data_IF_907783221765
#
_entry.id   IF_907783221765
#
_cell.length_a   1.000
_cell.length_b   1.000
_cell.length_c   1.000
_cell.angle_alpha   90.00
_cell.angle_beta   90.00
_cell.angle_gamma   90.00
#
_symmetry.space_group_name_H-M   'P 1'
#
loop_
_entity.id
_entity.type
_entity.pdbx_description
1 polymer ?
#
# COMPACT_ATOMS: atom_id res chain seq x y z
N UNK A 1 26.94 -48.57 22.28
CA UNK A 1 26.05 -49.47 21.93
C UNK A 1 24.65 -48.94 21.69
N UNK A 2 23.88 -49.28 20.82
CA UNK A 2 22.87 -49.34 20.48
C UNK A 2 22.43 -48.21 19.27
N UNK A 3 22.36 -48.36 18.21
CA UNK A 3 21.70 -47.40 17.21
C UNK A 3 20.46 -47.71 16.84
N UNK A 4 19.26 -46.69 16.85
CA UNK A 4 18.10 -46.84 15.88
C UNK A 4 18.04 -45.94 15.00
N UNK A 5 17.77 -46.26 14.35
CA UNK A 5 17.20 -46.67 12.58
C UNK A 5 15.90 -45.82 12.33
N UNK A 6 16.07 -44.73 11.24
CA UNK A 6 14.76 -44.03 11.12
C UNK A 6 14.44 -44.67 10.01
N UNK A 7 13.03 -45.04 9.76
CA UNK A 7 12.74 -45.04 8.02
C UNK A 7 12.32 -44.30 7.81
N UNK A 8 12.59 -44.43 6.27
CA UNK A 8 12.81 -43.05 5.22
C UNK A 8 11.45 -42.71 4.98
N UNK A 9 11.82 -41.82 4.22
CA UNK A 9 10.34 -41.02 3.69
C UNK A 9 10.43 -41.36 2.04
N UNK A 10 9.36 -41.84 2.03
CA UNK A 10 8.49 -42.48 0.28
C UNK A 10 8.58 -41.45 -0.79
N UNK A 11 9.48 -41.58 -1.54
CA UNK A 11 9.07 -40.78 -2.44
C UNK A 11 7.82 -40.83 -3.50
N UNK A 12 6.88 -40.32 -3.39
CA UNK A 12 5.77 -40.49 -4.27
C UNK A 12 5.63 -39.03 -5.69
N UNK A 13 6.18 -39.58 -6.74
CA UNK A 13 6.76 -39.13 -7.70
C UNK A 13 5.29 -39.61 -8.88
N UNK A 14 4.51 -38.93 -8.96
CA UNK A 14 3.38 -38.93 -9.90
C UNK A 14 3.37 -37.64 -10.78
N UNK A 15 3.48 -38.99 -11.96
CA UNK A 15 3.07 -37.97 -13.37
C UNK A 15 1.87 -37.35 -13.68
N UNK A 16 1.93 -36.14 -14.06
CA UNK A 16 1.10 -35.65 -14.76
C UNK A 16 1.34 -34.94 -15.91
N UNK A 17 0.90 -35.62 -17.13
CA UNK A 17 1.21 -35.34 -18.80
C UNK A 17 0.07 -35.31 -18.81
N UNK A 18 -0.09 -34.31 -20.08
CA UNK A 18 -1.20 -34.28 -21.06
C UNK A 18 -2.42 -33.00 -20.95
N UNK A 19 -2.10 -31.87 -21.17
CA UNK A 19 -3.33 -31.69 -22.04
C UNK A 19 -3.27 -30.03 -23.06
N UNK A 20 -2.16 -29.94 -23.99
CA UNK A 20 -1.68 -28.96 -24.66
C UNK A 20 -2.84 -29.45 -25.91
N UNK A 21 -3.78 -28.36 -26.18
CA UNK A 21 -4.40 -28.56 -27.16
C UNK A 21 -5.25 -26.83 -27.95
N UNK A 22 -4.52 -26.25 -28.44
CA UNK A 22 -5.58 -24.89 -29.20
C UNK A 22 -6.09 -23.94 -28.27
N UNK A 23 -5.53 -22.56 -28.32
CA UNK A 23 -6.51 -21.11 -28.89
C UNK A 23 -5.84 -20.44 -29.49
N UNK A 24 -5.03 -20.70 -30.80
CA UNK A 24 -4.30 -19.29 -31.63
C UNK A 24 -5.59 -18.60 -31.75
N UNK A 25 -5.15 -17.32 -31.88
CA UNK A 25 -6.19 -16.24 -32.38
C UNK A 25 -6.66 -15.11 -31.83
N UNK A 26 -6.09 -13.96 -31.95
CA UNK A 26 -6.26 -12.69 -32.40
C UNK A 26 -5.35 -11.78 -31.78
N UNK A 27 -4.59 -11.40 -32.20
CA UNK A 27 -3.62 -10.26 -31.45
C UNK A 27 -4.12 -8.86 -32.68
N UNK A 28 -4.81 -7.75 -32.20
CA UNK A 28 -4.99 -6.88 -32.74
C UNK A 28 -5.39 -5.46 -32.05
N UNK A 29 -4.90 -4.26 -32.05
CA UNK A 29 -5.57 -3.09 -31.71
C UNK A 29 -5.48 -2.82 -30.51
N UNK A 30 -4.68 -1.87 -29.81
CA UNK A 30 -4.00 -0.85 -28.75
C UNK A 30 -3.93 0.07 -29.28
N UNK A 31 -4.48 1.38 -29.93
CA UNK A 31 -4.04 2.64 -30.24
C UNK A 31 -4.84 3.73 -29.07
N UNK A 32 -3.99 3.85 -28.57
CA UNK A 32 -4.22 5.56 -27.57
C UNK A 32 -4.91 6.72 -28.70
N UNK A 33 -5.92 7.03 -28.01
CA UNK A 33 -6.26 8.49 -28.32
C UNK A 33 -5.36 9.71 -27.74
N UNK A 34 -4.64 10.80 -28.58
CA UNK A 34 -3.39 11.75 -28.22
C UNK A 34 -5.06 13.12 -27.50
N UNK A 35 -4.32 14.09 -26.81
CA UNK A 35 -5.49 15.05 -25.98
C UNK A 35 -5.95 15.91 -27.46
N UNK A 36 -6.81 16.61 -27.22
CA UNK A 36 -7.31 17.64 -27.58
C UNK A 36 -8.35 18.88 -26.80
N UNK A 37 -7.66 19.26 -26.18
CA UNK A 37 -8.09 20.83 -25.77
C UNK A 37 -8.97 21.69 -26.71
N UNK A 38 -10.47 21.62 -26.33
CA UNK A 38 -11.24 22.47 -26.86
C UNK A 38 -12.00 23.26 -25.62
N UNK A 39 -12.18 24.68 -25.46
CA UNK A 39 -12.72 25.64 -24.63
C UNK A 39 -13.93 25.62 -25.80
N UNK A 40 -14.79 25.89 -24.86
CA UNK A 40 -15.83 26.97 -25.26
C UNK A 40 -17.23 27.61 -24.66
N UNK A 41 -18.07 27.74 -23.74
CA UNK A 41 -19.11 28.50 -23.99
C UNK A 41 -20.33 27.92 -23.70
N UNK A 42 -21.04 28.11 -22.83
CA UNK A 42 -22.56 28.51 -22.10
C UNK A 42 -23.63 28.62 -23.11
N UNK A 43 -24.96 28.13 -23.03
CA UNK A 43 -25.69 29.04 -23.65
C UNK A 43 -26.95 28.49 -23.25
N UNK A 44 -27.79 28.54 -22.00
CA UNK A 44 -29.25 28.60 -21.66
C UNK A 44 -30.40 28.85 -22.50
N UNK A 45 -31.07 27.79 -23.27
CA UNK A 45 -32.49 28.12 -23.11
C UNK A 45 -33.51 27.32 -22.96
N UNK A 46 -34.32 27.40 -21.95
CA UNK A 46 -35.54 26.90 -22.04
C UNK A 46 -36.86 26.72 -22.83
N UNK A 47 -37.69 25.53 -23.12
CA UNK A 47 -38.95 25.50 -23.78
C UNK A 47 -39.21 23.99 -23.14
N UNK A 48 -40.49 24.55 -22.64
CA UNK A 48 -41.72 24.09 -22.41
C UNK A 48 -42.31 22.69 -23.28
N UNK A 49 -42.65 21.90 -22.63
CA UNK A 49 -44.09 21.03 -22.50
C UNK A 49 -44.08 20.33 -24.20
N UNK A 50 -44.53 18.92 -24.06
CA UNK A 50 -45.89 18.46 -23.91
C UNK A 50 -45.55 16.37 -24.15
N UNK A 51 -46.16 15.60 -23.58
CA UNK A 51 -47.06 14.33 -23.83
C UNK A 51 -46.82 13.79 -25.25
N UNK A 52 -45.93 12.80 -25.01
CA UNK A 52 -46.17 11.53 -25.76
C UNK A 52 -45.76 10.36 -25.18
N UNK A 53 -45.71 9.28 -24.91
CA UNK A 53 -45.79 7.76 -24.26
C UNK A 53 -44.70 7.40 -25.90
N UNK A 54 -43.63 7.40 -25.67
CA UNK A 54 -42.51 6.33 -26.22
C UNK A 54 -41.28 6.13 -25.52
N UNK A 55 -41.36 4.87 -24.91
CA UNK A 55 -40.30 4.24 -24.04
C UNK A 55 -38.68 4.49 -25.12
N UNK A 56 -38.60 5.74 -24.63
CA UNK A 56 -37.06 5.72 -25.45
C UNK A 56 -36.24 4.78 -24.93
N UNK A 57 -35.66 4.00 -25.25
CA UNK A 57 -34.43 2.58 -24.59
C UNK A 57 -33.06 3.51 -24.43
N UNK A 58 -33.06 3.70 -23.18
CA UNK A 58 -31.76 4.22 -22.65
C UNK A 58 -30.83 3.91 -22.66
N UNK A 59 -29.29 4.53 -22.97
CA UNK A 59 -27.90 3.50 -22.81
C UNK A 59 -27.46 3.44 -21.44
N UNK A 60 -27.91 3.82 -20.33
CA UNK A 60 -28.40 3.55 -18.83
C UNK A 60 -28.84 2.60 -18.71
N UNK A 61 -29.94 2.51 -19.26
CA UNK A 61 -30.81 0.52 -19.07
C UNK A 61 -29.75 -0.57 -19.75
N UNK A 62 -28.88 -0.33 -20.02
CA UNK A 62 -28.06 -1.43 -20.18
C UNK A 62 -26.70 -1.29 -19.40
N UNK A 63 -26.82 -0.68 -18.41
CA UNK A 63 -25.95 -1.05 -17.54
C UNK A 63 -26.24 -2.61 -16.50
N UNK A 64 -24.80 -3.29 -16.84
CA UNK A 64 -24.91 -4.79 -16.23
C UNK A 64 -25.95 -5.05 -14.92
N UNK A 65 -25.72 -3.83 -14.11
CA UNK A 65 -26.73 -3.67 -12.84
C UNK A 65 -28.39 -3.78 -12.87
N UNK A 66 -28.92 -3.21 -14.30
CA UNK A 66 -30.20 -3.01 -14.70
C UNK A 66 -30.42 -4.40 -15.33
N UNK A 67 -29.64 -4.50 -16.04
CA UNK A 67 -29.42 -6.20 -17.00
C UNK A 67 -29.74 -7.46 -15.85
N UNK A 68 -28.92 -7.84 -15.10
CA UNK A 68 -29.19 -8.77 -13.90
C UNK A 68 -30.01 -8.26 -13.27
N UNK A 69 -30.71 -7.21 -12.80
CA UNK A 69 -32.01 -7.25 -12.60
C UNK A 69 -33.14 -7.39 -13.06
N UNK A 70 -32.82 -7.08 -14.58
CA UNK A 70 -33.98 -7.49 -15.07
C UNK A 70 -33.93 -9.11 -15.20
N UNK A 71 -32.40 -9.79 -15.26
CA UNK A 71 -32.70 -11.39 -15.47
C UNK A 71 -32.96 -11.98 -14.44
N UNK A 72 -32.98 -11.29 -13.31
CA UNK A 72 -33.68 -11.60 -12.04
C UNK A 72 -35.22 -12.10 -11.83
N UNK A 73 -35.85 -10.74 -12.52
CA UNK A 73 -37.17 -10.92 -12.22
C UNK A 73 -37.78 -11.43 -13.50
N UNK A 74 -36.99 -11.93 -14.85
CA UNK A 74 -37.97 -12.92 -15.51
C UNK A 74 -37.69 -14.41 -15.10
N UNK A 75 -36.52 -14.69 -14.15
CA UNK A 75 -36.20 -15.93 -13.60
C UNK A 75 -37.27 -16.23 -12.22
N UNK A 76 -38.25 -15.52 -11.72
CA UNK A 76 -39.02 -15.15 -10.66
C UNK A 76 -38.24 -15.07 -9.23
N UNK A 77 -37.39 -14.23 -9.13
CA UNK A 77 -36.36 -14.07 -8.33
C UNK A 77 -36.58 -12.58 -8.29
N UNK A 78 -37.69 -12.06 -8.29
CA UNK A 78 -37.63 -10.41 -7.96
C UNK A 78 -38.16 -10.36 -7.01
N UNK A 79 -38.47 -8.69 -6.48
CA UNK A 79 -38.77 -8.16 -5.13
C UNK A 79 -40.02 -8.84 -4.28
N UNK A 80 -39.97 -9.90 -3.51
CA UNK A 80 -41.17 -10.04 -2.76
C UNK A 80 -41.04 -9.92 -1.31
N UNK A 81 -41.48 -8.70 -0.71
CA UNK A 81 -41.14 -8.83 0.83
C UNK A 81 -41.32 -10.03 1.57
N UNK A 82 -43.20 -10.78 1.16
CA UNK A 82 -43.16 -11.41 2.31
C UNK A 82 -42.35 -13.09 2.45
N UNK A 83 -42.10 -13.20 1.08
CA UNK A 83 -40.95 -14.33 0.78
C UNK A 83 -39.92 -13.71 2.03
N UNK A 84 -39.39 -12.50 1.84
CA UNK A 84 -38.14 -11.83 2.25
C UNK A 84 -38.06 -12.40 3.86
N UNK A 85 -39.39 -11.85 4.02
CA UNK A 85 -39.82 -11.74 5.92
C UNK A 85 -39.85 -13.49 6.05
N UNK A 86 -40.74 -14.11 5.29
CA UNK A 86 -40.67 -15.58 5.47
C UNK A 86 -39.32 -16.83 5.45
N UNK A 87 -38.30 -15.86 4.95
CA UNK A 87 -36.78 -16.43 4.63
C UNK A 87 -36.22 -16.21 5.48
N UNK A 88 -36.39 -14.46 6.47
CA UNK A 88 -35.69 -14.60 7.15
C UNK A 88 -36.13 -15.33 8.83
N UNK A 89 -37.50 -15.86 8.81
CA UNK A 89 -37.70 -15.75 9.83
C UNK A 89 -37.22 -17.54 9.98
N UNK A 90 -37.30 -18.34 8.95
CA UNK A 90 -36.65 -19.32 8.94
C UNK A 90 -35.03 -19.63 9.22
N UNK A 91 -34.38 -18.66 8.63
CA UNK A 91 -33.01 -18.66 8.96
C UNK A 91 -32.55 -18.00 10.61
N UNK A 92 -33.94 -17.11 11.09
CA UNK A 92 -33.07 -16.68 12.18
C UNK A 92 -34.16 -18.16 13.23
N UNK A 93 -34.67 -18.68 13.23
CA UNK A 93 -34.78 -20.02 13.79
C UNK A 93 -34.06 -21.23 13.76
N UNK A 94 -33.02 -20.75 12.60
CA UNK A 94 -31.70 -21.97 12.39
C UNK A 94 -30.83 -21.60 13.47
N UNK A 95 -30.42 -20.10 13.35
CA UNK A 95 -29.46 -19.50 13.78
C UNK A 95 -29.62 -19.29 15.26
N UNK A 96 -31.28 -19.74 16.18
CA UNK A 96 -31.22 -19.71 17.15
C UNK A 96 -31.04 -21.11 17.44
N UNK A 97 -31.40 -22.55 17.21
CA UNK A 97 -31.40 -23.46 17.08
C UNK A 97 -29.71 -23.70 17.13
N UNK A 98 -28.68 -23.09 16.25
CA UNK A 98 -27.05 -23.31 16.51
C UNK A 98 -27.02 -22.58 17.59
N UNK A 99 -27.29 -21.71 18.45
CA UNK A 99 -27.00 -21.24 19.31
C UNK A 99 -27.27 -22.45 20.41
N UNK A 100 -28.41 -22.79 20.52
CA UNK A 100 -28.75 -24.19 21.40
C UNK A 100 -27.59 -25.10 21.38
N UNK A 101 -27.53 -25.68 20.42
CA UNK A 101 -27.00 -26.89 19.56
C UNK A 101 -25.55 -27.24 20.55
N UNK A 102 -25.33 -28.45 20.53
CA UNK A 102 -24.14 -28.87 20.66
C UNK A 102 -22.76 -28.56 19.87
N UNK A 103 -21.88 -27.99 20.31
CA UNK A 103 -20.17 -27.37 19.12
C UNK A 103 -19.85 -28.14 17.96
N UNK A 104 -20.47 -29.55 17.98
CA UNK A 104 -20.02 -30.41 16.85
C UNK A 104 -21.27 -29.98 15.89
N UNK A 105 -22.51 -29.94 15.93
CA UNK A 105 -23.87 -29.85 15.08
C UNK A 105 -23.63 -27.89 14.89
N UNK A 106 -23.27 -27.11 15.92
CA UNK A 106 -23.11 -25.77 15.75
C UNK A 106 -22.98 -25.21 14.65
N UNK A 107 -22.09 -25.64 14.06
CA UNK A 107 -21.25 -25.30 12.64
C UNK A 107 -22.37 -25.73 11.22
N UNK A 108 -22.83 -26.65 11.28
CA UNK A 108 -23.46 -27.17 10.68
C UNK A 108 -24.79 -26.51 9.97
N UNK A 109 -25.60 -25.33 11.53
CA UNK A 109 -26.88 -25.77 11.46
C UNK A 109 -26.44 -23.92 11.07
N UNK A 110 -25.43 -23.25 11.38
CA UNK A 110 -25.27 -22.66 10.85
C UNK A 110 -24.87 -22.07 9.64
N UNK A 111 -24.06 -23.06 8.63
CA UNK A 111 -24.12 -23.00 7.53
C UNK A 111 -25.49 -23.18 6.82
N UNK A 112 -26.46 -23.41 7.27
CA UNK A 112 -27.69 -23.66 6.54
C UNK A 112 -28.71 -22.21 6.78
N UNK A 113 -28.56 -21.51 7.60
CA UNK A 113 -29.05 -20.68 7.97
C UNK A 113 -27.94 -19.00 7.20
N UNK A 114 -26.98 -19.31 6.94
CA UNK A 114 -26.44 -18.04 6.31
C UNK A 114 -26.67 -17.81 4.67
N UNK A 115 -27.17 -18.57 3.87
CA UNK A 115 -27.85 -18.62 2.60
C UNK A 115 -28.33 -18.14 2.68
N UNK A 116 -29.95 -18.82 3.56
CA UNK A 116 -31.28 -18.09 3.66
C UNK A 116 -31.21 -16.73 3.99
N UNK A 117 -30.49 -16.58 4.89
CA UNK A 117 -30.12 -15.22 4.89
C UNK A 117 -29.70 -14.12 4.19
N UNK A 118 -29.03 -14.38 3.12
CA UNK A 118 -28.80 -13.46 2.38
C UNK A 118 -29.93 -13.56 0.97
N UNK A 119 -30.71 -14.64 0.79
CA UNK A 119 -31.56 -14.84 0.43
C UNK A 119 -32.52 -13.95 0.96
N UNK A 120 -32.94 -13.91 1.70
CA UNK A 120 -34.04 -12.66 1.87
C UNK A 120 -33.30 -11.33 1.96
N UNK A 121 -32.17 -11.19 1.90
CA UNK A 121 -31.73 -9.85 1.50
C UNK A 121 -31.85 -9.91 -0.08
N UNK A 122 -31.71 -10.31 -0.56
CA UNK A 122 -31.92 -10.35 -2.23
C UNK A 122 -33.58 -10.24 -2.72
N UNK A 123 -34.14 -10.92 -1.84
CA UNK A 123 -35.89 -10.61 -1.85
C UNK A 123 -36.57 -9.08 -1.65
N UNK A 124 -35.51 -8.60 -0.87
CA UNK A 124 -36.64 -7.09 -0.45
C UNK A 124 -35.08 -6.05 -0.17
N UNK A 125 -34.47 -5.98 -1.45
CA UNK A 125 -33.25 -4.97 -1.25
C UNK A 125 -33.19 -3.61 -0.59
N UNK A 126 -31.96 -3.21 -0.31
CA UNK A 126 -32.31 -1.55 0.17
C UNK A 126 -33.25 -1.41 1.36
N UNK A 127 -33.80 -2.20 1.84
CA UNK A 127 -34.57 -2.63 3.17
C UNK A 127 -33.53 -2.90 4.18
N UNK A 128 -34.51 -1.91 5.57
CA UNK A 128 -33.77 -2.78 7.24
C UNK A 128 -33.40 -3.92 7.00
N UNK A 129 -34.43 -4.79 6.52
CA UNK A 129 -34.43 -6.00 6.30
C UNK A 129 -33.17 -6.63 6.05
N UNK A 130 -33.24 -6.20 4.45
CA UNK A 130 -31.57 -6.80 4.05
C UNK A 130 -30.63 -6.14 4.79
N UNK A 131 -30.88 -5.47 5.59
CA UNK A 131 -29.45 -4.73 5.96
C UNK A 131 -29.38 -5.78 7.37
N UNK A 132 -30.50 -6.21 8.11
CA UNK A 132 -30.18 -6.87 9.18
C UNK A 132 -29.38 -8.59 8.50
N UNK A 133 -30.51 -9.14 7.45
CA UNK A 133 -30.20 -10.22 6.85
C UNK A 133 -28.26 -10.18 6.67
N UNK A 134 -28.40 -9.40 5.99
CA UNK A 134 -26.95 -9.50 5.35
C UNK A 134 -25.81 -9.80 6.38
N UNK A 135 -26.04 -9.25 7.88
CA UNK A 135 -25.28 -8.92 8.87
C UNK A 135 -25.47 -10.22 9.20
N UNK A 136 -26.35 -10.60 9.61
CA UNK A 136 -27.16 -12.31 10.08
C UNK A 136 -26.40 -13.67 9.16
N UNK A 137 -26.09 -13.05 7.85
CA UNK A 137 -25.76 -14.19 6.48
C UNK A 137 -23.82 -14.22 7.25
N UNK A 138 -23.94 -13.21 6.94
CA UNK A 138 -22.31 -13.04 7.94
C UNK A 138 -22.38 -13.49 9.02
N UNK A 139 -22.45 -13.06 9.86
CA UNK A 139 -22.52 -14.38 11.52
C UNK A 139 -22.53 -15.55 11.65
N UNK A 140 -23.47 -16.10 10.36
CA UNK A 140 -23.49 -17.46 10.42
C UNK A 140 -22.59 -18.21 9.79
N UNK A 141 -21.95 -17.14 8.61
CA UNK A 141 -21.14 -17.70 7.91
C UNK A 141 -19.93 -17.88 8.61
N UNK A 142 -19.62 -16.95 9.89
CA UNK A 142 -18.57 -16.68 10.56
C UNK A 142 -18.48 -17.92 11.69
N UNK A 143 -19.93 -17.93 12.02
CA UNK A 143 -19.88 -19.02 13.17
C UNK A 143 -19.61 -20.52 13.08
N UNK A 144 -19.70 -20.67 11.29
CA UNK A 144 -19.60 -21.91 10.96
C UNK A 144 -18.07 -21.84 9.90
N UNK A 145 -17.44 -21.13 10.72
CA UNK A 145 -16.26 -21.38 9.89
C UNK A 145 -15.84 -20.89 8.81
N UNK A 146 -16.36 -20.27 7.94
CA UNK A 146 -16.55 -19.82 6.54
C UNK A 146 -16.56 -18.55 6.25
N UNK A 147 -14.98 -18.42 6.72
CA UNK A 147 -14.76 -17.00 6.54
C UNK A 147 -14.28 -16.48 5.33
N UNK A 148 -14.00 -16.64 4.56
CA UNK A 148 -14.31 -16.06 3.09
C UNK A 148 -15.47 -16.04 2.89
N UNK A 149 -16.57 -16.96 2.95
CA UNK A 149 -18.14 -16.42 2.67
C UNK A 149 -18.80 -15.51 3.65
N UNK A 150 -18.51 -15.27 4.90
CA UNK A 150 -18.29 -14.57 5.57
C UNK A 150 -18.32 -12.81 5.48
N UNK A 151 -16.83 -12.81 5.24
CA UNK A 151 -16.51 -11.50 4.79
C UNK A 151 -17.12 -11.03 3.35
N UNK A 152 -17.08 -11.70 2.84
CA UNK A 152 -18.24 -11.66 1.27
C UNK A 152 -19.43 -10.72 1.64
N UNK A 153 -20.41 -11.86 2.54
CA UNK A 153 -21.53 -11.02 3.36
C UNK A 153 -21.17 -9.81 4.03
N UNK A 154 -20.38 -9.27 4.84
CA UNK A 154 -20.04 -8.41 5.30
C UNK A 154 -19.67 -7.21 3.98
N UNK A 155 -19.20 -7.32 3.15
CA UNK A 155 -18.18 -6.52 1.54
C UNK A 155 -20.03 -5.95 1.40
N UNK A 156 -20.62 -7.18 0.91
CA UNK A 156 -22.21 -6.92 0.52
C UNK A 156 -22.68 -5.85 1.44
N UNK A 157 -23.24 -5.69 3.02
CA UNK A 157 -23.24 -5.44 3.81
C UNK A 157 -22.76 -3.73 3.84
N UNK A 158 -21.68 -3.85 3.57
CA UNK A 158 -20.97 -2.16 3.67
C UNK A 158 -21.38 -1.51 2.52
N UNK A 159 -21.16 -2.31 1.57
CA UNK A 159 -21.16 -1.83 -0.12
C UNK A 159 -22.79 -1.52 0.02
N UNK A 160 -23.94 -1.99 0.47
CA UNK A 160 -24.96 -1.84 0.18
C UNK A 160 -25.64 -0.61 1.17
N UNK A 161 -25.11 -0.73 2.11
CA UNK A 161 -25.46 0.04 3.38
C UNK A 161 -24.10 0.74 4.19
N UNK A 162 -23.44 1.54 3.86
CA UNK A 162 -22.25 2.26 4.27
C UNK A 162 -22.40 2.80 5.50
N UNK A 163 -23.26 3.68 5.95
CA UNK A 163 -23.84 4.27 7.35
C UNK A 163 -24.68 2.81 8.13
N UNK A 164 -24.60 1.59 8.19
CA UNK A 164 -25.01 0.33 8.83
C UNK A 164 -24.76 0.70 10.67
N UNK A 165 -25.72 0.19 11.09
CA UNK A 165 -25.70 0.25 12.51
C UNK A 165 -24.85 -0.82 13.34
N UNK A 166 -24.34 -1.88 12.00
CA UNK A 166 -23.49 -3.24 12.28
C UNK A 166 -21.97 -2.87 12.05
N UNK A 167 -21.68 -1.61 11.92
CA UNK A 167 -20.35 -1.62 11.02
C UNK A 167 -19.28 -1.58 11.86
N UNK A 168 -19.21 -1.31 13.43
CA UNK A 168 -17.73 -1.75 14.53
C UNK A 168 -18.13 -3.22 14.77
N UNK A 169 -19.22 -3.96 14.75
CA UNK A 169 -19.34 -5.47 14.75
C UNK A 169 -18.71 -6.19 13.75
N UNK A 170 -19.04 -5.75 12.49
CA UNK A 170 -18.14 -6.32 11.55
C UNK A 170 -16.55 -5.72 10.77
N UNK A 171 -16.19 -4.68 11.20
CA UNK A 171 -15.03 -4.62 10.77
C UNK A 171 -14.42 -5.37 12.32
N UNK A 172 -14.75 -5.70 13.49
CA UNK A 172 -14.34 -6.73 14.70
C UNK A 172 -14.31 -7.87 13.62
N UNK A 173 -15.22 -8.15 12.79
CA UNK A 173 -14.98 -9.89 12.21
C UNK A 173 -14.33 -9.82 11.36
N UNK A 174 -14.19 -9.03 10.60
CA UNK A 174 -13.46 -8.75 9.35
C UNK A 174 -12.21 -8.62 9.85
N UNK A 175 -11.37 -7.58 11.22
CA UNK A 175 -10.47 -7.81 11.27
C UNK A 175 -9.31 -9.17 12.10
N UNK A 176 -11.05 -9.92 12.68
CA UNK A 176 -10.30 -11.15 13.22
C UNK A 176 -10.30 -12.35 12.24
N UNK A 177 -10.93 -12.32 11.20
CA UNK A 177 -10.72 -13.02 9.80
C UNK A 177 -9.40 -12.56 9.08
N UNK A 178 -9.04 -11.40 9.08
CA UNK A 178 -7.75 -10.95 7.85
C UNK A 178 -6.35 -11.71 9.13
N UNK A 179 -6.49 -11.43 10.31
CA UNK A 179 -5.63 -11.64 11.32
C UNK A 179 -5.59 -13.67 11.19
N UNK A 180 -6.45 -14.18 11.40
CA UNK A 180 -6.18 -15.15 11.45
C UNK A 180 -5.87 -15.74 9.87
N UNK A 181 -6.26 -15.34 8.61
CA UNK A 181 -5.84 -15.72 7.55
C UNK A 181 -4.27 -15.28 7.64
N UNK A 182 -3.73 -14.70 7.96
CA UNK A 182 -2.40 -13.71 8.31
C UNK A 182 -1.43 -14.46 8.91
N UNK A 183 -1.89 -14.72 10.11
CA UNK A 183 -1.41 -15.69 10.99
C UNK A 183 -1.05 -17.30 10.62
N UNK A 184 -2.26 -17.96 9.78
CA UNK A 184 -1.95 -19.48 9.53
C UNK A 184 -1.09 -19.22 8.40
N UNK A 185 -1.27 -18.09 7.69
CA UNK A 185 -0.15 -17.96 6.60
C UNK A 185 1.61 -18.27 7.08
N UNK A 186 1.70 -17.50 8.20
CA UNK A 186 3.13 -16.96 8.47
C UNK A 186 3.47 -19.10 9.07
N UNK A 187 2.26 -19.55 9.85
CA UNK A 187 2.64 -20.67 9.64
C UNK A 187 2.98 -21.67 9.38
N UNK A 188 2.00 -21.56 7.86
CA UNK A 188 1.93 -23.03 6.99
C UNK A 188 2.31 -22.19 5.83
N UNK A 189 3.22 -21.64 5.36
CA UNK A 189 3.55 -20.49 3.85
C UNK A 189 2.86 -21.53 2.76
N UNK A 190 1.91 -20.37 2.05
CA UNK A 190 0.90 -20.77 1.16
C UNK A 190 2.11 -20.80 -0.44
N UNK A 191 2.94 -22.26 -1.23
CA UNK A 191 3.32 -21.96 -1.59
C UNK A 191 2.35 -21.10 -3.22
N UNK A 192 2.95 -20.81 -4.34
CA UNK A 192 2.41 -19.78 -5.65
C UNK A 192 1.67 -20.84 -6.26
N UNK A 193 1.44 -22.03 -6.29
CA UNK A 193 1.04 -22.76 -7.04
C UNK A 193 -0.41 -23.49 -6.20
N UNK A 194 -0.38 -23.21 -4.50
CA UNK A 194 -1.36 -23.59 -4.02
C UNK A 194 -2.21 -23.04 -4.24
N UNK A 195 -3.73 -24.28 -4.14
CA UNK A 195 -5.02 -24.04 -4.18
C UNK A 195 -5.65 -24.87 -3.28
N UNK A 196 -6.38 -23.81 -2.57
CA UNK A 196 -7.57 -24.67 -1.56
C UNK A 196 -9.00 -25.13 -1.81
N UNK A 197 -8.57 -26.60 -2.03
CA UNK A 197 -9.97 -27.06 -2.39
C UNK A 197 -10.98 -27.45 -1.16
N UNK A 198 -10.78 -27.71 0.08
CA UNK A 198 -11.14 -28.52 1.09
C UNK A 198 -11.21 -27.71 2.69
N UNK A 199 -10.44 -26.52 2.10
CA UNK A 199 -10.67 -26.14 3.95
C UNK A 199 -11.95 -24.68 3.76
N UNK A 200 -12.66 -24.67 4.48
CA UNK A 200 -13.48 -23.36 4.65
C UNK A 200 -13.45 -21.80 5.23
N UNK A 201 -12.32 -22.24 6.03
CA UNK A 201 -11.85 -21.10 6.81
C UNK A 201 -11.14 -20.38 5.74
N UNK A 202 -10.38 -21.05 4.81
CA UNK A 202 -9.14 -20.00 4.17
C UNK A 202 -9.87 -19.78 2.65
N UNK A 203 -9.26 -18.65 2.28
CA UNK A 203 -9.77 -18.48 0.89
C UNK A 203 -9.15 -19.95 -0.03
N UNK A 204 -9.65 -19.22 -1.54
CA UNK A 204 -9.24 -19.87 -2.33
C UNK A 204 -7.88 -20.29 -2.41
N UNK A 205 -7.14 -19.43 -2.80
CA UNK A 205 -5.87 -18.95 -3.62
C UNK A 205 -5.45 -17.34 -2.35
N UNK A 206 -4.00 -17.06 -2.10
CA UNK A 206 -3.70 -15.67 -1.69
C UNK A 206 -4.27 -15.60 -0.33
N UNK A 207 -4.58 -16.47 0.70
CA UNK A 207 -4.72 -16.08 2.01
C UNK A 207 -4.08 -15.18 2.39
N UNK A 208 -3.34 -14.63 2.18
CA UNK A 208 -1.96 -13.49 2.81
C UNK A 208 -2.56 -12.08 1.98
N UNK A 209 -2.58 -12.08 0.71
CA UNK A 209 -2.87 -10.68 0.04
C UNK A 209 -4.87 -10.63 0.34
N UNK A 210 -5.45 -11.56 0.53
CA UNK A 210 -7.02 -11.53 1.00
C UNK A 210 -7.14 -10.55 2.39
N UNK A 211 -6.09 -11.21 3.36
CA UNK A 211 -5.80 -10.62 4.76
C UNK A 211 -5.47 -9.14 4.68
N UNK A 212 -4.35 -8.78 3.70
CA UNK A 212 -4.17 -8.01 3.44
C UNK A 212 -5.66 -6.99 3.32
N UNK A 213 -6.22 -7.25 1.94
CA UNK A 213 -7.05 -6.29 1.04
C UNK A 213 -7.95 -6.14 1.99
N UNK A 214 -8.36 -6.97 3.35
CA UNK A 214 -9.45 -6.74 4.08
C UNK A 214 -9.27 -5.87 5.31
N UNK A 215 -7.85 -5.71 5.95
CA UNK A 215 -7.22 -4.47 6.48
C UNK A 215 -7.40 -3.18 6.01
N UNK A 216 -7.25 -3.17 4.45
CA UNK A 216 -7.05 -1.65 3.56
C UNK A 216 -8.76 -1.48 3.47
N UNK A 217 -9.42 -2.39 2.91
CA UNK A 217 -11.05 -2.32 2.84
C UNK A 217 -11.82 -1.59 4.94
N UNK A 218 -11.30 -2.41 5.92
CA UNK A 218 -11.85 -1.55 6.46
C UNK A 218 -11.22 -0.09 7.05
N UNK A 219 -10.23 0.03 6.26
CA UNK A 219 -9.47 1.76 6.73
C UNK A 219 -10.22 2.62 5.60
N UNK A 220 -10.10 2.17 4.72
CA UNK A 220 -11.12 2.54 3.50
C UNK A 220 -12.54 2.87 3.60
N UNK A 221 -13.27 1.94 3.95
CA UNK A 221 -14.34 1.94 4.09
C UNK A 221 -15.33 2.54 5.58
N UNK A 222 -14.59 2.45 6.48
CA UNK A 222 -14.96 3.46 7.91
C UNK A 222 -12.98 3.97 8.02
N UNK A 223 -13.01 5.17 7.31
CA UNK A 223 -11.83 5.26 8.29
C UNK A 223 -11.61 6.76 9.70
N UNK A 224 -12.59 6.70 10.00
CA UNK A 224 -13.10 6.90 11.52
C UNK A 224 -13.43 5.51 12.48
N UNK A 225 -13.70 4.39 11.95
CA UNK A 225 -13.63 3.76 12.56
C UNK A 225 -12.61 3.23 13.95
N UNK A 226 -13.20 2.16 14.97
CA UNK A 226 -12.52 2.06 15.76
C UNK A 226 -11.16 1.31 15.81
N UNK A 227 -11.21 0.25 14.41
CA UNK A 227 -10.06 -0.66 14.19
C UNK A 227 -9.66 0.01 13.13
N UNK A 228 -9.53 0.66 12.30
CA UNK A 228 -8.87 1.80 10.99
C UNK A 228 -7.37 1.97 11.68
N UNK A 229 -6.87 2.94 12.49
CA UNK A 229 -5.65 2.47 12.79
C UNK A 229 -4.86 1.17 13.41
N UNK A 230 -5.58 0.45 14.17
CA UNK A 230 -4.89 -1.42 14.11
C UNK A 230 -4.88 -1.63 12.96
N UNK A 231 -6.20 -1.72 11.62
CA UNK A 231 -6.07 -1.94 10.75
C UNK A 231 -4.50 -1.76 10.02
N UNK A 232 -4.44 -0.35 9.95
CA UNK A 232 -3.21 0.23 9.30
C UNK A 232 -2.11 -0.31 9.60
N UNK A 233 -1.67 -0.82 11.28
CA UNK A 233 -0.66 -0.89 11.55
C UNK A 233 -0.02 -2.22 10.95
N UNK A 234 -1.20 -3.10 11.19
CA UNK A 234 -1.32 -4.32 10.71
C UNK A 234 -0.80 -4.86 9.46
N UNK A 235 -1.19 -4.18 8.68
CA UNK A 235 -1.14 -4.29 7.08
C UNK A 235 0.40 -4.14 7.08
N UNK A 236 0.61 -2.98 7.68
CA UNK A 236 2.26 -2.32 8.06
C UNK A 236 3.05 -3.54 8.51
N UNK A 237 2.92 -3.95 9.75
CA UNK A 237 3.35 -4.82 10.29
C UNK A 237 3.84 -6.31 9.17
N UNK A 238 2.75 -6.80 8.85
CA UNK A 238 2.43 -7.72 7.51
C UNK A 238 3.77 -7.12 6.59
N UNK A 239 3.75 -6.06 6.05
CA UNK A 239 4.85 -5.60 4.95
C UNK A 239 6.00 -5.97 5.47
N UNK A 240 6.51 -5.39 6.31
CA UNK A 240 7.65 -5.20 7.53
C UNK A 240 7.98 -6.98 7.73
N UNK A 241 7.10 -7.53 8.08
CA UNK A 241 7.89 -9.25 8.14
C UNK A 241 8.02 -9.88 7.23
N UNK A 242 7.72 -9.63 5.67
CA UNK A 242 7.35 -10.09 4.33
C UNK A 242 8.45 -9.34 3.79
N UNK A 243 9.29 -8.28 4.48
CA UNK A 243 10.68 -7.77 3.56
C UNK A 243 10.27 -6.40 2.30
N UNK A 244 8.67 -6.18 2.73
CA UNK A 244 8.20 -5.30 1.88
C UNK A 244 8.41 -3.74 2.88
N UNK A 245 9.56 -3.40 2.79
CA UNK A 245 9.92 -2.61 3.65
C UNK A 245 8.99 -1.15 3.31
N UNK A 246 9.72 -0.76 1.74
CA UNK A 246 9.03 0.50 1.15
C UNK A 246 7.28 0.95 1.82
N UNK A 247 6.92 -1.00 1.27
CA UNK A 247 4.89 -0.95 1.80
C UNK A 247 4.81 -0.38 3.44
N UNK A 248 5.57 -1.01 4.12
CA UNK A 248 5.35 -0.99 5.36
C UNK A 248 5.91 0.54 5.46
N UNK A 249 6.74 1.32 5.19
CA UNK A 249 6.46 2.73 5.58
C UNK A 249 5.78 3.35 4.84
N UNK A 250 5.09 3.07 4.20
CA UNK A 250 3.82 3.81 3.41
C UNK A 250 2.43 4.07 4.66
N UNK A 251 2.10 2.49 4.62
CA UNK A 251 1.12 2.22 5.86
C UNK A 251 1.75 3.03 7.39
N UNK A 252 2.66 2.73 7.84
CA UNK A 252 3.27 3.62 9.29
C UNK A 252 2.96 5.12 8.95
N UNK A 253 3.36 5.68 7.67
CA UNK A 253 3.35 7.33 7.33
C UNK A 253 1.78 7.80 7.36
N UNK A 254 0.90 6.44 6.92
CA UNK A 254 -0.30 6.54 7.08
C UNK A 254 -0.61 6.89 7.88
N UNK A 255 -0.80 6.18 8.85
CA UNK A 255 -1.17 5.80 10.46
C UNK A 255 -1.08 7.18 11.14
N UNK A 256 0.88 7.64 11.06
CA UNK A 256 1.06 9.11 11.69
C UNK A 256 0.48 10.02 11.33
N UNK A 257 -0.54 10.21 9.63
CA UNK A 257 -0.84 11.43 9.22
C UNK A 257 -2.49 11.06 9.24
N UNK A 258 -2.84 10.10 9.50
CA UNK A 258 -4.47 9.96 9.36
C UNK A 258 -5.10 9.68 10.43
N UNK A 259 -4.23 9.17 11.50
CA UNK A 259 -4.70 8.91 12.76
C UNK A 259 -3.54 9.47 13.96
N UNK A 260 -3.99 10.45 14.11
CA UNK A 260 -2.52 11.44 15.38
C UNK A 260 -3.38 11.46 16.59
N UNK A 261 -4.11 10.78 16.84
CA UNK A 261 -4.99 10.65 18.53
C UNK A 261 -4.49 9.09 18.82
N UNK A 262 -4.24 8.13 17.68
CA UNK A 262 -4.10 6.62 17.83
C UNK A 262 -2.48 6.73 18.81
N UNK A 263 -3.23 5.58 19.87
CA UNK A 263 -2.35 4.86 20.79
C UNK A 263 -1.00 3.83 20.25
N UNK A 264 -1.30 4.08 18.82
CA UNK A 264 0.04 3.35 18.29
C UNK A 264 0.93 4.74 17.86
N UNK A 265 0.62 5.76 17.44
CA UNK A 265 1.70 6.60 16.99
C UNK A 265 3.04 6.36 17.18
N UNK A 266 3.23 6.00 18.52
CA UNK A 266 4.61 5.96 19.27
C UNK A 266 5.81 5.04 18.02
N UNK A 267 4.83 3.91 17.91
CA UNK A 267 4.54 2.37 17.52
C UNK A 267 5.43 2.64 15.94
N UNK A 268 4.45 3.28 15.20
CA UNK A 268 4.66 3.95 13.88
C UNK A 268 5.35 4.63 13.49
N UNK A 269 5.64 5.53 14.31
CA UNK A 269 7.22 6.17 14.05
C UNK A 269 7.95 5.25 14.21
N UNK A 270 8.69 4.50 15.42
CA UNK A 270 9.82 3.12 15.82
C UNK A 270 9.58 2.63 14.50
N UNK A 271 8.50 2.24 14.16
CA UNK A 271 8.86 0.87 13.00
C UNK A 271 8.53 1.29 11.66
N UNK A 272 8.34 2.53 11.77
CA UNK A 272 8.92 3.89 10.25
C UNK A 272 10.09 3.59 10.37
N UNK A 273 10.94 3.95 11.35
CA UNK A 273 12.07 4.49 11.52
C UNK A 273 12.87 3.03 10.72
N UNK A 274 12.54 1.98 11.28
CA UNK A 274 13.31 0.52 11.13
C UNK A 274 12.99 0.14 9.64
N UNK A 275 11.64 0.48 8.75
CA UNK A 275 11.10 0.21 7.29
C UNK A 275 11.90 1.01 7.02
N UNK A 276 12.23 2.55 6.86
CA UNK A 276 13.40 3.21 6.06
C UNK A 276 14.38 3.09 6.24
N UNK A 277 15.18 2.57 7.04
CA UNK A 277 16.46 1.72 7.22
C UNK A 277 17.05 0.94 6.20
N UNK A 278 15.54 -0.05 6.64
CA UNK A 278 15.43 -1.45 5.91
C UNK A 278 15.39 -1.06 4.39
N UNK A 279 14.58 -0.28 3.97
CA UNK A 279 14.51 0.04 2.05
C UNK A 279 15.43 0.86 2.05
N UNK A 280 16.92 0.99 2.29
CA UNK A 280 17.67 1.58 1.70
C UNK A 280 18.44 0.80 0.91
N UNK A 281 18.65 1.09 -0.41
CA UNK A 281 19.13 0.44 -1.13
C UNK A 281 21.28 0.08 -1.63
N UNK A 282 21.46 1.18 -1.32
CA UNK A 282 22.67 1.60 -1.13
C UNK A 282 23.58 2.76 -1.43
N UNK A 283 25.04 3.14 -1.21
CA UNK A 283 25.23 4.15 -1.27
C UNK A 283 25.33 4.92 -2.98
N UNK A 284 24.90 3.55 -3.94
CA UNK A 284 25.02 4.20 -5.21
C UNK A 284 23.24 4.71 -5.61
N UNK A 285 22.71 5.01 -4.64
CA UNK A 285 20.87 4.97 -4.82
C UNK A 285 20.80 6.40 -4.08
N UNK A 286 19.70 6.96 -4.26
CA UNK A 286 19.42 8.02 -3.37
C UNK A 286 18.82 7.93 -1.78
N UNK A 287 19.78 8.99 -1.09
CA UNK A 287 19.54 9.36 0.10
C UNK A 287 18.08 9.51 0.52
N UNK A 288 17.00 9.58 -0.02
CA UNK A 288 16.06 10.85 0.52
C UNK A 288 15.61 9.31 1.88
N UNK A 289 15.59 8.35 1.73
CA UNK A 289 15.40 7.71 2.66
C UNK A 289 16.08 7.97 4.25
N UNK A 290 17.54 8.33 4.29
CA UNK A 290 17.89 8.42 5.19
C UNK A 290 17.52 9.87 5.90
N UNK A 291 17.46 10.65 5.07
CA UNK A 291 17.01 12.35 5.10
C UNK A 291 15.73 12.41 5.95
N UNK A 292 14.84 11.24 5.47
CA UNK A 292 13.46 11.17 6.17
C UNK A 292 13.95 10.39 7.36
N UNK A 293 14.52 9.57 7.04
CA UNK A 293 14.69 8.79 8.96
C UNK A 293 15.18 9.87 9.97
N UNK A 294 16.18 10.58 9.58
CA UNK A 294 17.17 11.23 10.36
C UNK A 294 15.61 12.55 10.89
N UNK A 295 14.94 12.94 10.12
CA UNK A 295 14.05 13.76 10.23
C UNK A 295 12.74 12.88 10.97
N UNK A 296 12.92 12.11 10.91
CA UNK A 296 11.50 11.13 11.53
C UNK A 296 12.10 11.03 13.23
N UNK A 297 13.46 10.33 13.33
CA UNK A 297 14.30 10.36 14.72
C UNK A 297 14.10 11.53 15.18
N UNK A 298 14.67 12.91 14.83
CA UNK A 298 13.91 13.48 15.94
C UNK A 298 13.10 14.02 16.08
N UNK A 299 11.81 14.05 15.13
CA UNK A 299 10.78 14.30 15.49
C UNK A 299 9.87 13.49 16.54
N UNK A 300 10.20 11.90 16.41
CA UNK A 300 10.04 10.94 17.56
C UNK A 300 10.30 11.27 19.02
N UNK A 301 12.08 11.70 19.03
CA UNK A 301 12.47 12.54 20.17
C UNK A 301 11.93 13.33 20.81
N UNK A 302 11.09 14.39 20.00
CA UNK A 302 10.49 15.63 19.91
C UNK A 302 8.80 15.36 20.63
N UNK A 303 8.20 14.22 20.00
CA UNK A 303 6.34 13.83 20.15
C UNK A 303 6.46 13.07 21.51
N UNK A 304 7.55 12.40 21.94
CA UNK A 304 7.68 11.57 22.57
C UNK A 304 8.81 11.16 23.29
N UNK A 305 8.88 11.73 24.10
CA UNK A 305 10.43 12.03 24.77
C UNK A 305 10.07 10.87 26.08
N UNK A 306 9.42 10.53 26.44
CA UNK A 306 9.45 9.08 27.84
C UNK A 306 9.42 7.90 27.13
N UNK A 307 9.17 7.34 25.32
CA UNK A 307 9.10 6.40 24.94
C UNK A 307 10.22 6.39 24.15
N UNK A 308 10.68 7.52 23.79
CA UNK A 308 12.35 7.49 23.27
C UNK A 308 13.50 7.60 23.85
N UNK A 309 12.75 7.89 24.92
CA UNK A 309 14.17 7.91 25.89
C UNK A 309 14.26 6.07 26.73
N UNK A 310 13.23 5.18 26.98
CA UNK A 310 13.02 4.29 26.37
C UNK A 310 14.19 3.11 25.66
N UNK A 311 13.71 3.92 24.82
CA UNK A 311 14.44 3.15 23.28
C UNK A 311 15.52 4.00 22.67
N UNK A 312 15.92 4.58 23.51
CA UNK A 312 17.54 5.94 22.98
C UNK A 312 18.45 4.55 22.52
N UNK A 313 18.91 3.99 22.81
CA UNK A 313 19.77 3.10 22.35
C UNK A 313 19.68 2.26 20.94
N UNK A 314 18.53 2.10 20.63
CA UNK A 314 18.33 2.02 19.33
C UNK A 314 17.88 3.20 18.44
N UNK A 315 17.68 4.45 19.01
CA UNK A 315 17.66 5.75 18.13
C UNK A 315 18.63 6.59 17.74
N UNK A 316 20.09 6.27 18.80
CA UNK A 316 21.10 6.55 19.02
C UNK A 316 21.86 5.33 17.66
N UNK A 317 21.42 4.12 17.64
CA UNK A 317 21.94 3.50 16.95
C UNK A 317 21.62 4.15 15.57
N UNK A 318 20.15 4.02 15.59
CA UNK A 318 19.95 4.48 14.12
C UNK A 318 19.69 5.29 13.81
N UNK A 319 20.04 7.00 14.16
CA UNK A 319 21.19 8.00 13.92
C UNK A 319 22.37 7.59 13.59
N UNK A 320 23.05 7.37 14.58
CA UNK A 320 24.81 6.82 13.84
C UNK A 320 24.57 5.86 12.29
N UNK A 321 23.81 5.29 12.14
CA UNK A 321 23.86 4.12 11.19
C UNK A 321 23.38 5.22 9.74
N UNK A 322 22.04 6.29 10.03
CA UNK A 322 22.07 6.93 8.76
C UNK A 322 23.20 7.88 8.64
N UNK A 323 24.09 8.82 9.85
CA UNK A 323 25.18 9.57 9.62
C UNK A 323 25.84 8.72 8.62
N UNK A 324 26.41 7.43 9.02
CA UNK A 324 27.86 6.65 8.23
C UNK A 324 26.83 6.34 6.90
N UNK A 325 25.77 6.01 6.65
CA UNK A 325 25.35 5.78 5.13
C UNK A 325 25.49 7.01 4.44
N UNK A 326 24.91 8.06 4.77
CA UNK A 326 25.31 9.41 4.29
C UNK A 326 26.53 9.85 3.77
N UNK A 327 27.81 9.44 5.20
CA UNK A 327 29.16 9.46 4.07
C UNK A 327 29.27 8.59 3.64
N UNK A 328 28.84 7.53 3.74
CA UNK A 328 29.12 6.30 2.32
C UNK A 328 28.63 6.83 0.61
N UNK A 329 27.56 7.44 1.42
CA UNK A 329 27.40 8.08 -0.28
C UNK A 329 28.01 9.04 -0.98
N UNK A 330 28.71 10.04 -0.07
CA UNK A 330 29.76 10.97 -0.55
C UNK A 330 31.09 10.33 -0.51
N UNK A 331 31.23 8.94 -0.23
CA UNK A 331 32.36 8.80 -0.49
C UNK A 331 32.27 7.65 -1.58
N UNK A 332 30.87 7.03 -1.81
CA UNK A 332 30.52 6.56 -2.91
C UNK A 332 31.24 7.72 -4.47
N UNK A 333 30.51 8.53 -4.40
CA UNK A 333 30.47 9.69 -5.22
C UNK A 333 32.28 10.12 -5.50
N UNK A 334 32.56 10.78 -4.06
CA UNK A 334 34.50 11.07 -4.07
C UNK A 334 35.20 9.70 -4.85
N UNK A 335 35.11 8.60 -4.31
CA UNK A 335 35.85 7.65 -4.74
C UNK A 335 35.00 7.67 -6.83
N UNK A 336 34.21 8.30 -7.47
CA UNK A 336 33.70 7.90 -8.55
C UNK A 336 34.67 8.76 -9.07
N UNK A 337 35.14 10.33 -8.42
CA UNK A 337 35.81 11.31 -9.00
C UNK A 337 37.77 10.84 -8.90
N UNK A 338 38.09 10.24 -8.03
CA UNK A 338 38.95 9.90 -7.50
C UNK A 338 39.24 9.09 -8.70
N UNK A 339 38.73 7.94 -9.34
CA UNK A 339 38.88 6.87 -10.22
C UNK A 339 39.46 7.61 -11.05
N UNK A 340 38.73 8.53 -11.86
CA UNK A 340 38.66 9.23 -13.12
C UNK A 340 39.67 10.41 -12.95
N UNK A 341 40.52 10.46 -11.70
CA UNK A 341 41.74 11.63 -11.94
C UNK A 341 40.99 12.87 -11.72
N UNK A 342 39.72 13.02 -11.51
CA UNK A 342 39.11 14.22 -11.03
C UNK A 342 39.36 14.74 -9.77
N UNK A 343 40.44 14.60 -9.17
CA UNK A 343 40.79 15.30 -8.15
C UNK A 343 39.90 16.52 -7.43
N UNK A 344 40.17 17.61 -8.15
CA UNK A 344 39.10 18.70 -7.60
C UNK A 344 37.43 18.46 -7.05
N UNK A 345 37.23 17.48 -7.59
CA UNK A 345 35.85 17.33 -7.64
C UNK A 345 35.37 16.19 -6.59
N UNK A 346 36.78 15.17 -6.56
CA UNK A 346 36.92 13.98 -5.53
C UNK A 346 37.23 14.67 -4.29
N UNK A 347 38.23 15.57 -3.69
CA UNK A 347 38.40 16.63 -2.57
C UNK A 347 37.20 16.92 -2.36
N UNK A 348 36.59 17.80 -2.61
CA UNK A 348 35.07 18.52 -2.50
C UNK A 348 34.10 17.67 -1.75
N UNK A 349 34.05 16.54 -2.37
CA UNK A 349 32.98 15.25 -1.98
C UNK A 349 33.96 14.80 -0.31
N UNK A 350 35.09 14.26 -0.99
CA UNK A 350 35.88 13.87 0.81
C UNK A 350 35.59 15.19 1.71
N UNK A 351 36.23 16.35 1.48
CA UNK A 351 36.04 17.53 2.50
C UNK A 351 34.44 17.72 2.70
N UNK A 352 33.58 17.52 2.16
CA UNK A 352 32.27 17.23 2.65
C UNK A 352 32.25 16.13 4.04
N UNK A 353 32.77 14.94 3.82
CA UNK A 353 32.82 13.80 4.49
C UNK A 353 33.60 14.26 6.23
N UNK A 354 34.61 15.13 5.88
CA UNK A 354 35.20 15.88 6.86
C UNK A 354 34.30 16.60 7.73
N UNK A 355 33.63 17.48 6.93
CA UNK A 355 32.81 18.59 7.60
C UNK A 355 32.09 18.22 8.38
N UNK A 356 30.36 17.11 7.76
CA UNK A 356 29.61 17.02 7.90
C UNK A 356 29.22 15.41 8.66
N UNK A 357 30.14 14.81 8.57
CA UNK A 357 30.38 13.92 9.23
C UNK A 357 31.47 12.90 9.92
N UNK A 358 31.89 14.16 11.24
CA UNK A 358 33.34 14.05 11.38
C UNK A 358 33.41 12.69 12.86
N UNK A 359 31.98 12.54 12.93
CA UNK A 359 31.86 11.35 14.20
C UNK A 359 31.92 10.01 13.30
N UNK A 360 32.27 9.79 12.05
CA UNK A 360 32.20 8.69 11.13
C UNK A 360 33.87 8.00 10.93
N UNK A 361 33.96 6.77 11.21
CA UNK A 361 35.04 6.51 10.47
C UNK A 361 36.01 6.75 9.35
N UNK A 362 34.71 7.04 8.36
CA UNK A 362 34.99 7.56 6.76
C UNK A 362 35.52 8.62 6.81
N UNK A 363 35.37 10.07 7.95
CA UNK A 363 35.93 11.12 7.96
C UNK A 363 37.79 11.28 8.04
N UNK A 364 38.16 10.04 8.75
CA UNK A 364 39.87 9.90 9.21
C UNK A 364 40.27 9.52 7.54
N UNK A 365 39.81 8.57 7.12
CA UNK A 365 40.15 7.96 5.64
C UNK A 365 39.52 9.28 4.45
N UNK A 366 38.74 10.00 4.57
CA UNK A 366 38.38 11.47 3.79
C UNK A 366 39.89 12.10 3.75
N UNK A 367 39.98 12.59 5.67
CA UNK A 367 41.31 13.50 5.38
C UNK A 367 42.73 13.30 4.78
N UNK A 368 43.03 11.34 5.25
CA UNK A 368 43.80 11.01 4.65
C UNK A 368 44.20 10.85 3.33
N UNK A 369 43.15 10.44 2.56
CA UNK A 369 43.22 10.91 1.06
C UNK A 369 43.11 12.25 0.20
N UNK A 370 42.25 12.50 1.04
CA UNK A 370 42.41 14.28 0.59
C UNK A 370 44.15 14.92 0.93
N UNK A 371 45.08 14.75 1.64
CA UNK A 371 46.01 14.68 1.70
C UNK A 371 46.96 14.01 0.68
N UNK A 372 46.73 12.61 0.27
CA UNK A 372 47.48 12.13 -0.85
C UNK A 372 46.96 12.62 -1.90
N UNK A 373 46.04 13.36 -2.42
CA UNK A 373 45.62 14.07 -3.83
C UNK A 373 45.96 15.29 -3.61
N UNK A 374 46.37 15.87 -2.75
CA UNK A 374 46.58 17.25 -2.74
C UNK A 374 47.53 18.07 -3.46
N UNK A 375 48.42 17.34 -3.92
CA UNK A 375 49.47 17.87 -4.81
C UNK A 375 49.25 17.17 -6.59
N UNK A 376 48.05 16.56 -6.81
CA UNK A 376 47.80 16.11 -8.21
C UNK A 376 47.30 17.11 -8.67
N UNK A 377 47.40 17.30 -10.23
CA UNK A 377 46.30 17.81 -11.14
C UNK A 377 45.10 17.83 -11.05
N UNK A 378 44.47 19.07 -11.09
CA UNK A 378 42.97 18.98 -10.70
C UNK A 378 42.12 18.25 -11.56
N UNK A 379 42.62 17.63 -12.85
CA UNK A 379 42.54 16.76 -14.09
C UNK A 379 42.76 16.27 -14.49
N UNK A 380 42.25 15.10 -15.06
CA UNK A 380 43.33 14.21 -16.13
C UNK A 380 43.87 15.12 -17.05
N UNK A 381 44.65 14.18 -17.79
CA UNK A 381 45.63 14.96 -19.12
C UNK A 381 44.61 14.39 -19.90
N UNK A 382 44.37 15.03 -21.14
CA UNK A 382 43.93 15.03 -22.27
C UNK A 382 44.15 13.73 -22.82
N UNK A 383 44.30 13.01 -23.13
CA UNK A 383 45.26 11.52 -24.07
C UNK A 383 44.71 11.70 -25.05
N UNK A 384 44.05 12.68 -26.07
CA UNK A 384 44.09 12.38 -27.53
C UNK A 384 43.65 13.88 -27.33
N UNK A 385 44.35 14.82 -27.52
CA UNK A 385 44.00 16.39 -27.69
C UNK A 385 44.00 16.70 -28.96
N UNK A 386 44.66 16.13 -29.95
CA UNK A 386 43.92 16.48 -31.06
C UNK A 386 42.60 16.28 -31.96
N UNK A 387 42.73 14.69 -31.13
CA UNK A 387 40.79 14.30 -31.52
C UNK A 387 39.59 15.11 -30.75
N UNK A 388 39.96 15.85 -29.83
CA UNK A 388 39.16 16.82 -29.27
C UNK A 388 38.70 18.01 -29.52
N UNK A 389 40.38 18.47 -30.28
CA UNK A 389 40.42 19.81 -31.57
C UNK A 389 39.49 19.65 -32.53
N UNK A 390 39.20 18.48 -32.93
CA UNK A 390 38.32 18.05 -34.48
C UNK A 390 36.69 18.01 -34.01
N UNK A 391 36.50 18.26 -32.56
CA UNK A 391 35.39 18.25 -32.06
C UNK A 391 35.30 19.32 -31.08
N UNK A 392 35.57 20.79 -31.25
CA UNK A 392 35.78 21.70 -30.41
C UNK A 392 33.86 21.44 -29.26
N UNK A 393 34.10 21.81 -28.42
CA UNK A 393 32.81 22.28 -27.85
C UNK A 393 32.47 23.00 -28.09
N UNK A 394 30.95 23.22 -28.74
CA UNK A 394 30.18 24.29 -29.05
C UNK A 394 30.26 25.36 -27.46
N UNK A 395 30.97 26.92 -27.81
CA UNK A 395 30.70 27.80 -26.86
C UNK A 395 29.31 28.31 -26.85
N UNK A 396 28.43 27.48 -27.41
CA UNK A 396 26.86 27.80 -27.37
C UNK A 396 25.98 27.67 -26.01
N UNK A 397 26.93 28.54 -25.18
CA UNK A 397 25.87 28.28 -24.03
C UNK A 397 24.17 27.48 -24.04
N UNK A 398 24.10 26.38 -23.83
CA UNK A 398 22.09 26.00 -23.86
C UNK A 398 21.56 27.19 -23.40
N UNK A 399 20.37 27.37 -24.69
CA UNK A 399 19.29 28.37 -24.05
C UNK A 399 18.96 28.54 -22.74
N UNK A 400 18.70 27.32 -22.47
CA UNK A 400 18.34 27.19 -21.23
C UNK A 400 19.34 27.39 -19.85
N UNK A 401 19.80 27.28 -20.32
CA UNK A 401 21.37 27.72 -19.62
C UNK A 401 21.79 29.56 -18.92
N UNK A 402 21.33 29.83 -20.55
CA UNK A 402 21.30 31.27 -20.59
C UNK A 402 20.28 31.95 -19.89
N UNK A 403 19.17 31.61 -19.89
CA UNK A 403 17.66 31.83 -19.62
C UNK A 403 17.84 31.72 -17.94
N UNK A 404 18.55 30.93 -17.78
CA UNK A 404 18.24 30.78 -15.89
C UNK A 404 19.28 31.29 -15.21
N UNK A 405 20.53 31.51 -15.89
CA UNK A 405 21.97 32.62 -15.54
C UNK A 405 21.32 33.90 -15.43
N UNK A 406 20.10 34.45 -16.51
CA UNK A 406 19.69 35.96 -16.74
C UNK A 406 18.72 35.82 -15.55
N UNK A 407 17.78 34.88 -15.20
CA UNK A 407 16.77 34.89 -14.16
C UNK A 407 17.62 35.37 -12.83
N UNK A 408 18.68 34.27 -12.13
CA UNK A 408 19.04 34.86 -11.54
C UNK A 408 20.11 36.22 -11.41
N UNK A 409 20.82 36.76 -12.04
CA UNK A 409 21.32 38.00 -12.18
C UNK A 409 20.26 39.15 -11.82
N UNK A 410 18.86 38.71 -12.56
CA UNK A 410 17.76 39.77 -12.65
C UNK A 410 17.13 39.79 -10.83
N UNK A 411 16.80 38.53 -10.46
CA UNK A 411 16.75 38.04 -9.05
C UNK A 411 17.84 39.24 -8.09
N UNK A 412 19.00 38.90 -8.31
CA UNK A 412 20.19 39.48 -7.73
C UNK A 412 19.71 41.00 -7.80
N UNK A 413 20.07 41.84 -8.88
CA UNK A 413 19.27 43.24 -9.18
C UNK A 413 18.12 43.59 -8.55
N UNK A 414 17.43 42.63 -8.32
CA UNK A 414 16.08 42.90 -7.73
C UNK A 414 16.53 43.41 -6.37
N UNK A 415 16.86 42.21 -5.75
CA UNK A 415 17.31 42.25 -4.10
C UNK A 415 18.21 43.26 -3.71
N UNK A 416 19.25 43.70 -4.76
CA UNK A 416 19.83 44.89 -4.49
C UNK A 416 19.64 46.30 -4.85
N UNK A 417 18.00 46.69 -5.21
CA UNK A 417 17.30 47.44 -6.04
C UNK A 417 16.07 47.96 -4.79
N UNK A 418 16.03 46.82 -3.98
CA UNK A 418 14.79 47.21 -2.68
C UNK A 418 15.78 48.07 -1.47
N UNK A 419 15.41 49.24 -1.34
CA UNK A 419 15.54 49.78 -0.14
C UNK A 419 15.47 49.18 0.98
N UNK A 420 16.06 49.35 2.37
CA UNK A 420 16.47 49.12 3.60
C UNK A 420 14.81 49.48 3.62
N UNK A 421 13.75 49.53 3.89
CA UNK A 421 12.42 49.68 4.72
C UNK A 421 13.17 49.00 6.09
N UNK A 422 13.58 50.14 6.95
CA UNK A 422 14.04 50.22 8.34
C UNK A 422 12.79 49.51 9.06
N UNK A 423 12.63 48.53 9.60
CA UNK A 423 11.98 48.39 10.70
C UNK A 423 12.21 49.49 12.00
N UNK A 424 11.02 50.71 11.68
CA UNK A 424 10.58 51.17 12.67
C UNK A 424 9.29 50.69 13.09
N UNK A 425 9.04 49.41 14.35
CA UNK A 425 7.83 49.51 15.23
C UNK A 425 8.15 48.41 16.07
#
# INVERSE_FOLDING_TARGET
MSRLIHPGVATRKVCALAALALLSGCASLWTKPEDSLGSGSSLSSSSRASSDEDSVFSWEDLSLENLTKSSKKLVGRGENKDEARKLYGEAFDLFQQAKAADPRRRAEIFELAAPKFAQAADRWPDSQLAMDALYMAGDSAFFADQYPQANLYYEKLVKAFPNNRYLDQVDKRRFAIARYWLETTRQDPEEFYYVNWFNKERPWRDSRGHGLRVYDKIRIDDPTGKLADDATLAAGNEHFATGKYYKADDYYTDLRKAYPSSEHQFLAHFLGIKAKLNSYLGPAYGGTALDETEKLIKQTRRQFPVEAEREREFLDKALAEVRFRKAEQLQHLAKFYDNRAEYRAAEHYYARIVKEFEDTPLAQRSQERIGAIAGLPPKPEQQLPWLVALFPESDKVKPLLKATQQAAAEAETQIASQPEQTLQR
#
